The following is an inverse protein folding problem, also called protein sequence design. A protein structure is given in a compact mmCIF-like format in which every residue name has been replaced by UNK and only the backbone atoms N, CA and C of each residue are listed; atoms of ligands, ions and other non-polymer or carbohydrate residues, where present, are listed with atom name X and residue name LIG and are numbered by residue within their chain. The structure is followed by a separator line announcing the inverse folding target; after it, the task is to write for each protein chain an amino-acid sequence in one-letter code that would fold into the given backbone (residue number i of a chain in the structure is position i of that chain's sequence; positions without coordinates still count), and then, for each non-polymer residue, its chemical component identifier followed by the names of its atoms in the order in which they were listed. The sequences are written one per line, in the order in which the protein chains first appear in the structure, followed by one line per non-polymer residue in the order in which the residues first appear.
data_IF_903903087320
#
_entry.id   IF_903903087320
#
_cell.length_a   1.000
_cell.length_b   1.000
_cell.length_c   1.000
_cell.angle_alpha   90.00
_cell.angle_beta   90.00
_cell.angle_gamma   90.00
#
_symmetry.space_group_name_H-M   'P 1'
#
loop_
_entity.id
_entity.type
_entity.pdbx_description
1 polymer ?
#
# COMPACT_ATOMS: atom_id res chain seq x y z
N UNK A 1 36.60 22.98 -27.10
CA UNK A 1 35.52 21.91 -27.79
C UNK A 1 34.80 21.07 -26.79
N UNK A 2 36.22 19.99 -26.49
CA UNK A 2 35.54 18.76 -25.27
C UNK A 2 34.82 18.84 -24.35
N UNK A 3 35.38 20.37 -23.86
CA UNK A 3 34.58 20.38 -22.35
C UNK A 3 32.80 20.98 -22.20
N UNK A 4 33.21 21.81 -23.84
CA UNK A 4 31.87 22.44 -23.99
C UNK A 4 30.71 21.13 -24.70
N UNK A 5 31.16 20.07 -25.07
CA UNK A 5 30.67 18.84 -25.95
C UNK A 5 30.25 17.86 -24.24
N UNK A 6 31.32 17.60 -23.75
CA UNK A 6 31.23 16.97 -21.96
C UNK A 6 29.99 17.17 -21.29
N UNK A 7 30.26 19.24 -20.88
CA UNK A 7 29.19 19.80 -19.95
C UNK A 7 27.41 19.35 -20.89
N UNK A 8 27.63 19.55 -21.94
CA UNK A 8 25.90 19.12 -23.10
C UNK A 8 26.08 17.90 -22.72
N UNK A 9 26.55 16.77 -22.92
CA UNK A 9 26.15 15.72 -22.13
C UNK A 9 26.11 15.17 -20.65
N UNK A 10 26.57 15.93 -20.24
CA UNK A 10 26.19 16.18 -18.43
C UNK A 10 24.89 16.35 -18.17
N UNK A 11 24.28 17.70 -18.97
CA UNK A 11 23.33 18.13 -18.80
C UNK A 11 21.95 17.31 -19.66
N UNK A 12 22.31 17.00 -20.71
CA UNK A 12 21.73 15.82 -21.60
C UNK A 12 21.07 14.73 -20.43
N UNK A 13 21.96 13.95 -20.10
CA UNK A 13 21.99 13.06 -19.17
C UNK A 13 21.16 13.37 -17.83
N UNK A 14 21.29 15.01 -17.09
CA UNK A 14 20.93 15.10 -15.73
C UNK A 14 19.18 15.10 -16.46
N UNK A 15 18.96 15.92 -17.82
CA UNK A 15 17.89 16.47 -18.04
C UNK A 15 16.77 14.85 -18.18
N UNK A 16 17.07 14.07 -18.68
CA UNK A 16 16.87 12.99 -19.30
C UNK A 16 16.44 12.06 -18.22
N UNK A 17 17.36 12.02 -16.81
CA UNK A 17 17.08 11.73 -15.63
C UNK A 17 16.15 12.00 -14.67
N UNK A 18 15.73 13.10 -15.04
CA UNK A 18 14.81 13.85 -14.00
C UNK A 18 13.47 13.45 -14.99
N UNK A 19 13.47 13.95 -16.17
CA UNK A 19 12.08 13.61 -17.10
C UNK A 19 11.97 12.03 -16.59
N UNK A 20 12.69 11.08 -16.74
CA UNK A 20 12.52 9.87 -16.39
C UNK A 20 11.57 9.68 -14.66
N UNK A 21 12.73 10.13 -14.19
CA UNK A 21 12.02 10.35 -12.47
C UNK A 21 10.73 10.89 -12.09
N UNK A 22 10.37 11.96 -12.88
CA UNK A 22 8.88 12.71 -13.13
C UNK A 22 8.21 11.41 -13.63
N UNK A 23 8.33 10.90 -14.94
CA UNK A 23 7.13 9.56 -15.19
C UNK A 23 7.14 9.05 -14.80
N UNK A 24 8.29 8.33 -13.70
CA UNK A 24 8.16 7.44 -12.79
C UNK A 24 7.00 7.62 -11.84
N UNK A 25 7.01 8.70 -11.16
CA UNK A 25 6.43 9.66 -10.34
C UNK A 25 4.62 9.35 -10.36
N UNK A 26 5.22 9.71 -11.85
CA UNK A 26 3.48 10.07 -11.81
C UNK A 26 2.44 8.90 -12.11
N UNK A 27 3.38 7.83 -12.74
CA UNK A 27 2.51 6.32 -12.44
C UNK A 27 2.72 5.43 -11.22
N UNK A 28 3.41 5.98 -10.32
CA UNK A 28 3.43 5.57 -9.02
C UNK A 28 2.11 6.25 -8.29
N UNK A 29 1.78 7.86 -8.38
CA UNK A 29 0.83 8.62 -7.71
C UNK A 29 0.04 8.05 -8.23
N UNK A 30 -0.52 7.62 -9.76
CA UNK A 30 -1.90 7.41 -10.26
C UNK A 30 -2.50 5.55 -9.54
N UNK A 31 -1.39 4.95 -9.36
CA UNK A 31 -1.41 3.53 -9.03
C UNK A 31 -1.43 4.04 -7.33
N UNK A 32 -0.76 4.77 -6.44
CA UNK A 32 -1.56 5.34 -5.28
C UNK A 32 -2.44 5.66 -5.25
N UNK A 33 -3.95 6.50 -6.08
CA UNK A 33 -4.52 6.60 -6.38
C UNK A 33 -5.76 6.02 -6.05
N UNK A 34 -5.50 4.48 -6.91
CA UNK A 34 -6.46 3.52 -6.95
C UNK A 34 -6.02 2.56 -6.23
N UNK A 35 -5.27 2.46 -4.67
CA UNK A 35 -5.35 1.48 -3.58
C UNK A 35 -5.69 2.26 -2.39
N UNK A 36 -6.12 0.82 -1.93
CA UNK A 36 -6.97 1.13 -0.48
C UNK A 36 -5.80 0.34 0.39
N UNK A 37 -5.00 0.70 1.17
CA UNK A 37 -4.19 -0.18 1.62
C UNK A 37 -4.59 -0.53 3.33
N UNK A 38 -4.51 -1.87 3.89
CA UNK A 38 -4.80 -2.19 5.07
C UNK A 38 -3.55 -2.11 5.81
N UNK A 39 -3.55 -1.87 7.05
CA UNK A 39 -2.96 -1.40 8.07
C UNK A 39 -3.64 -1.75 9.10
N UNK A 40 -2.66 -3.08 9.96
CA UNK A 40 -3.85 -3.67 11.18
C UNK A 40 -2.11 -3.27 12.15
N UNK A 41 -2.65 -2.68 13.16
CA UNK A 41 -1.51 -2.35 14.48
C UNK A 41 -2.09 -3.29 15.71
N UNK A 42 -1.20 -4.15 16.23
CA UNK A 42 -1.36 -4.99 17.13
C UNK A 42 -1.14 -3.39 18.59
N UNK A 43 -1.68 -4.82 19.50
CA UNK A 43 -1.57 -4.06 20.91
C UNK A 43 -0.04 -3.93 21.22
N UNK A 44 0.47 -4.89 21.25
CA UNK A 44 2.26 -5.06 21.43
C UNK A 44 2.60 -6.29 20.40
N UNK A 45 4.26 -6.24 20.67
CA UNK A 45 4.88 -7.39 19.97
C UNK A 45 4.96 -8.67 20.46
N UNK A 46 4.25 -9.23 21.62
CA UNK A 46 4.19 -10.72 21.89
C UNK A 46 3.06 -11.51 20.60
N UNK A 47 3.65 -12.43 21.29
CA UNK A 47 3.56 -13.77 20.04
C UNK A 47 2.16 -13.85 20.10
N UNK A 48 1.41 -13.63 21.12
CA UNK A 48 -0.04 -13.54 21.12
C UNK A 48 -0.72 -12.47 20.39
N UNK A 49 -0.28 -11.20 21.02
CA UNK A 49 -1.02 -9.81 20.14
C UNK A 49 -0.83 -9.79 18.54
N UNK A 50 0.13 -10.29 18.32
CA UNK A 50 1.06 -11.40 16.81
C UNK A 50 0.07 -11.84 16.45
N UNK A 51 -0.09 -12.66 16.95
CA UNK A 51 -1.67 -13.80 16.50
C UNK A 51 -3.04 -13.08 16.29
N UNK A 52 -3.67 -12.38 16.92
CA UNK A 52 -4.30 -12.06 17.30
C UNK A 52 -4.80 -10.93 15.93
N UNK A 53 -3.61 -10.03 15.54
CA UNK A 53 -3.70 -9.33 14.52
C UNK A 53 -4.08 -10.05 13.35
N UNK A 54 -3.29 -11.20 12.90
CA UNK A 54 -3.60 -12.28 11.67
C UNK A 54 -5.13 -12.56 11.78
N UNK A 55 -5.76 -12.97 12.91
CA UNK A 55 -7.05 -13.09 12.84
C UNK A 55 -8.01 -11.91 12.84
N UNK A 56 -7.98 -11.02 13.32
CA UNK A 56 -8.64 -9.40 13.34
C UNK A 56 -8.10 -8.81 11.53
N UNK A 57 -7.11 -9.26 10.64
CA UNK A 57 -6.88 -8.79 9.43
C UNK A 57 -7.80 -9.66 8.74
N UNK A 58 -7.58 -10.72 9.07
CA UNK A 58 -8.66 -12.29 8.40
C UNK A 58 -10.14 -11.34 8.08
N UNK A 59 -10.80 -11.25 9.15
CA UNK A 59 -12.55 -11.05 9.88
C UNK A 59 -12.53 -9.33 9.05
N UNK A 60 -11.96 -8.20 9.07
CA UNK A 60 -11.67 -7.29 8.35
C UNK A 60 -11.76 -7.60 6.67
N UNK A 61 -10.78 -8.51 6.24
CA UNK A 61 -10.98 -8.88 4.39
C UNK A 61 -11.89 -9.49 4.54
N UNK A 62 -12.44 -10.24 4.94
CA UNK A 62 -13.85 -10.79 4.57
C UNK A 62 -15.16 -9.97 4.51
N UNK A 63 -15.16 -8.84 5.80
CA UNK A 63 -16.57 -7.70 5.55
C UNK A 63 -15.93 -6.69 4.61
N UNK A 64 -14.50 -6.65 4.68
CA UNK A 64 -14.58 -5.77 3.52
C UNK A 64 -14.19 -6.25 1.82
N UNK A 65 -14.40 -7.47 1.49
CA UNK A 65 -14.24 -7.66 0.16
C UNK A 65 -15.28 -7.55 -0.51
N UNK A 66 -16.88 -7.66 0.32
CA UNK A 66 -18.10 -7.88 -0.70
C UNK A 66 -18.08 -6.55 -0.51
N UNK A 67 -18.13 -5.31 0.18
CA UNK A 67 -18.39 -3.88 0.04
C UNK A 67 -17.88 -3.69 -1.11
N UNK A 68 -16.29 -4.22 -1.45
CA UNK A 68 -15.36 -3.35 -2.87
C UNK A 68 -15.78 -4.09 -4.29
N UNK A 69 -16.22 -5.51 -3.88
CA UNK A 69 -16.43 -5.93 -4.92
C UNK A 69 -17.51 -5.27 -5.99
N UNK A 70 -16.89 -4.43 -7.47
CA UNK A 70 -17.90 -3.51 -8.06
C UNK A 70 -18.13 -2.75 -7.46
N UNK A 71 -17.24 -1.79 -6.83
CA UNK A 71 -17.22 -0.14 -5.95
C UNK A 71 -16.97 0.72 -6.68
N UNK A 72 -17.55 1.50 -7.44
CA UNK A 72 -17.33 2.55 -8.12
C UNK A 72 -16.18 3.68 -7.62
N UNK A 73 -16.86 3.80 -6.30
CA UNK A 73 -15.78 4.49 -5.05
C UNK A 73 -15.98 3.59 -4.01
N UNK A 74 -14.51 2.51 -4.07
CA UNK A 74 -14.33 1.76 -3.17
C UNK A 74 -13.84 2.88 -1.65
N UNK A 75 -13.11 4.11 -1.80
CA UNK A 75 -13.36 4.80 -0.35
C UNK A 75 -14.52 5.06 0.11
N UNK A 76 -15.45 5.63 -0.77
CA UNK A 76 -16.56 6.23 0.02
C UNK A 76 -17.87 4.39 0.38
N UNK A 77 -17.25 3.48 -0.11
CA UNK A 77 -18.02 2.01 0.76
C UNK A 77 -17.25 1.63 1.46
N UNK A 78 -16.12 1.68 2.20
CA UNK A 78 -15.33 1.65 2.98
C UNK A 78 -15.54 2.88 4.24
N UNK A 79 -15.78 4.09 3.74
CA UNK A 79 -16.34 4.97 4.78
C UNK A 79 -17.37 5.34 5.37
N UNK A 80 -18.75 4.58 4.60
CA UNK A 80 -19.95 4.42 5.32
C UNK A 80 -20.20 3.04 5.76
N UNK A 81 -19.15 2.25 5.99
CA UNK A 81 -19.16 1.14 6.56
C UNK A 81 -18.06 0.86 7.29
N UNK A 82 -17.58 1.83 8.03
CA UNK A 82 -16.74 1.97 8.78
C UNK A 82 -17.13 1.18 10.35
N UNK A 83 -17.97 1.69 10.63
CA UNK A 83 -18.63 1.48 12.19
C UNK A 83 -19.07 -0.44 12.15
N UNK A 84 -19.16 -0.74 11.09
CA UNK A 84 -19.30 -2.59 10.85
C UNK A 84 -17.72 -2.95 10.61
N UNK A 85 -17.34 -2.48 10.06
CA UNK A 85 -15.60 -2.66 10.14
C UNK A 85 -15.15 -3.11 11.28
N UNK A 86 -15.20 -1.82 12.26
CA UNK A 86 -14.89 -1.59 13.66
C UNK A 86 -15.57 -3.00 14.36
N UNK A 87 -17.05 -3.06 14.26
CA UNK A 87 -17.40 -3.94 14.73
C UNK A 87 -17.21 -5.41 14.50
N UNK A 88 -16.75 -5.92 13.43
CA UNK A 88 -15.97 -7.34 12.49
C UNK A 88 -14.74 -7.39 13.42
N UNK A 89 -14.10 -6.47 13.81
CA UNK A 89 -12.97 -6.90 14.61
C UNK A 89 -13.29 -6.63 15.75
N UNK A 90 -14.23 -5.79 16.64
CA UNK A 90 -14.27 -6.09 17.72
C UNK A 90 -14.82 -7.99 17.84
N UNK A 91 -15.99 -7.93 17.33
CA UNK A 91 -16.90 -9.64 17.45
C UNK A 91 -15.40 -10.58 17.44
N UNK A 92 -14.30 -10.43 16.45
CA UNK A 92 -12.94 -11.39 16.30
C UNK A 92 -12.34 -11.41 17.73
N UNK A 93 -12.18 -10.17 18.56
CA UNK A 93 -11.50 -9.82 19.70
C UNK A 93 -12.31 -10.65 21.02
N UNK A 94 -13.87 -10.30 20.87
CA UNK A 94 -14.44 -10.93 21.78
C UNK A 94 -14.65 -12.51 21.59
N UNK A 95 -14.62 -13.21 20.13
CA UNK A 95 -14.41 -14.65 20.56
C UNK A 95 -13.38 -14.98 20.65
N UNK A 96 -12.37 -14.69 20.39
CA UNK A 96 -10.99 -14.82 21.45
C UNK A 96 -10.61 -14.76 23.07
N UNK A 97 -11.71 -14.15 23.28
CA UNK A 97 -11.70 -14.20 25.00
C UNK A 97 -10.98 -12.66 25.41
N UNK A 98 -10.72 -11.89 24.04
CA UNK A 98 -9.99 -10.69 24.37
C UNK A 98 -10.40 -9.34 24.48
N UNK A 99 -10.54 -8.50 25.14
CA UNK A 99 -10.98 -7.00 25.67
C UNK A 99 -9.99 -5.96 25.65
N UNK A 100 -9.77 -5.88 24.29
CA UNK A 100 -9.17 -4.65 23.94
C UNK A 100 -10.07 -4.23 23.18
N UNK A 101 -10.38 -2.49 23.17
CA UNK A 101 -10.33 -1.71 22.20
C UNK A 101 -10.12 -1.52 20.77
N UNK A 102 -10.76 -1.50 19.68
CA UNK A 102 -10.39 -1.63 18.55
C UNK A 102 -10.76 0.03 17.60
N UNK A 103 -9.80 0.60 17.38
CA UNK A 103 -10.00 1.97 16.16
C UNK A 103 -9.84 1.45 14.55
N UNK A 104 -10.75 2.11 13.96
CA UNK A 104 -10.68 1.87 13.07
C UNK A 104 -10.39 3.10 12.19
N UNK A 105 -9.98 3.84 11.18
CA UNK A 105 -10.17 4.87 10.36
C UNK A 105 -9.87 4.95 9.19
N UNK A 106 -10.11 5.48 8.21
CA UNK A 106 -9.72 5.93 6.81
C UNK A 106 -8.97 7.36 6.96
N UNK A 107 -7.58 7.24 6.27
CA UNK A 107 -7.40 8.30 5.62
C UNK A 107 -5.65 8.25 5.22
N UNK A 108 -5.38 8.76 4.47
CA UNK A 108 -3.66 9.37 3.99
C UNK A 108 -3.03 8.62 5.14
N UNK A 109 -1.29 7.48 4.82
CA UNK A 109 -0.56 7.59 5.51
C UNK A 109 0.60 6.54 4.35
N UNK A 110 1.92 6.91 5.00
CA UNK A 110 2.69 7.10 4.41
C UNK A 110 3.26 5.79 5.06
N UNK A 111 3.50 4.68 4.06
CA UNK A 111 3.65 3.48 4.02
C UNK A 111 5.76 3.49 3.30
N UNK A 112 5.97 2.77 3.62
CA UNK A 112 7.49 1.69 3.55
C UNK A 112 7.36 0.97 2.17
N UNK A 113 8.16 0.94 1.47
CA UNK A 113 8.44 -0.36 0.42
C UNK A 113 8.07 -1.28 1.43
N UNK A 114 7.33 -2.28 0.54
CA UNK A 114 6.65 -3.77 0.69
C UNK A 114 7.04 -4.76 -0.65
N UNK A 115 7.83 -5.41 -0.23
CA UNK A 115 7.67 -6.53 -0.92
C UNK A 115 6.78 -8.13 -0.46
N UNK A 116 6.41 -8.37 -1.22
CA UNK A 116 5.25 -9.28 -1.21
C UNK A 116 5.84 -10.85 -1.46
N UNK A 117 5.68 -11.90 -1.49
CA UNK A 117 5.91 -13.32 -1.97
C UNK A 117 5.98 -12.87 -4.06
N UNK A 118 4.64 -12.21 -4.67
CA UNK A 118 4.66 -12.00 -5.98
C UNK A 118 4.68 -10.69 -6.35
N UNK A 119 4.50 -9.88 -5.20
CA UNK A 119 4.61 -8.39 -6.14
C UNK A 119 5.61 -7.17 -5.59
N UNK A 120 5.78 -6.23 -5.65
CA UNK A 120 6.20 -4.88 -4.46
C UNK A 120 5.06 -3.50 -4.61
N UNK A 121 5.23 -3.01 -3.90
CA UNK A 121 4.62 -1.98 -3.61
C UNK A 121 5.64 -0.61 -3.21
N UNK A 122 5.71 0.35 -3.40
CA UNK A 122 7.12 1.58 -3.41
C UNK A 122 6.58 2.17 -2.23
N UNK A 123 7.67 2.69 -1.32
CA UNK A 123 7.06 3.76 -0.65
C UNK A 123 6.51 4.53 -0.82
N UNK A 124 5.52 5.17 -0.36
CA UNK A 124 4.63 6.39 -0.58
C UNK A 124 2.96 6.95 0.25
N UNK A 125 2.92 7.73 0.02
CA UNK A 125 1.28 7.87 0.78
C UNK A 125 -0.06 7.69 -0.31
N UNK A 126 -0.68 6.87 0.90
CA UNK A 126 -1.32 6.00 0.11
C UNK A 126 -3.25 5.99 1.20
N UNK A 127 -4.04 5.72 0.52
CA UNK A 127 -5.30 5.84 1.34
C UNK A 127 -4.89 4.49 2.48
N UNK A 128 -5.47 4.88 3.46
CA UNK A 128 -4.93 3.63 4.36
C UNK A 128 -6.30 3.15 5.10
N UNK A 129 -6.94 2.03 5.40
CA UNK A 129 -7.93 1.56 6.22
C UNK A 129 -6.80 1.45 7.36
N UNK A 130 -6.56 1.88 8.42
CA UNK A 130 -6.14 1.75 9.32
C UNK A 130 -6.77 1.46 10.84
N UNK A 131 -6.53 0.00 11.28
CA UNK A 131 -6.97 -0.46 12.29
C UNK A 131 -6.24 -0.83 13.08
N UNK A 132 -6.46 -0.31 14.84
CA UNK A 132 -5.45 0.01 16.10
C UNK A 132 -6.05 -0.95 17.14
N UNK A 133 -5.26 -1.98 17.00
CA UNK A 133 -5.87 -3.04 18.79
C UNK A 133 -5.56 -2.60 20.15
N UNK A 134 -5.90 -1.92 20.66
CA UNK A 134 -5.41 -1.47 22.12
C UNK A 134 -4.58 -0.17 21.85
N UNK A 135 -3.58 -0.36 22.09
CA UNK A 135 -2.62 0.90 22.47
C UNK A 135 -1.88 1.18 21.50
N UNK A 136 -1.93 0.11 20.37
CA UNK A 136 -1.34 0.01 18.73
C UNK A 136 0.22 0.53 19.24
N UNK A 137 1.14 -0.59 19.64
CA UNK A 137 2.47 -0.37 20.26
C UNK A 137 3.44 -1.41 19.61
N UNK A 138 2.27 -2.10 18.73
CA UNK A 138 3.16 -3.62 18.39
C UNK A 138 3.11 -3.29 16.74
N UNK A 139 4.32 -4.90 16.31
CA UNK A 139 4.66 -4.37 14.94
C UNK A 139 3.37 -4.54 13.83
N UNK A 140 3.80 -2.91 13.09
CA UNK A 140 2.81 -3.66 11.83
C UNK A 140 2.45 -4.23 11.05
N UNK A 141 0.88 -4.28 10.63
CA UNK A 141 0.80 -5.73 9.56
C UNK A 141 0.38 -4.60 8.08
N UNK A 142 0.98 -5.00 6.73
CA UNK A 142 0.83 -4.46 5.83
C UNK A 142 0.01 -4.94 4.59
N UNK A 143 -1.28 -4.93 3.94
CA UNK A 143 -1.94 -5.20 2.91
C UNK A 143 -3.10 -4.25 2.12
N UNK A 144 -2.97 -5.14 1.16
CA UNK A 144 -3.97 -4.13 0.23
C UNK A 144 -5.40 -4.54 0.01
N UNK A 145 -6.09 -3.80 0.65
CA UNK A 145 -7.38 -4.02 0.98
C UNK A 145 -8.29 -3.82 -0.54
N UNK A 146 -7.59 -2.77 -1.43
CA UNK A 146 -8.56 -2.98 -2.66
C UNK A 146 -7.40 -2.43 -3.66
N UNK A 147 -7.29 -3.14 -5.05
CA UNK A 147 -8.05 -4.40 -5.09
C UNK A 147 -7.78 -5.06 -3.97
N UNK A 148 -8.82 -6.46 -4.13
CA UNK A 148 -8.16 -7.57 -3.19
C UNK A 148 -7.45 -8.62 -3.05
N UNK A 149 -6.13 -7.90 -3.14
CA UNK A 149 -5.10 -8.56 -3.48
C UNK A 149 -4.50 -9.63 -1.96
N UNK A 150 -4.75 -8.88 -1.39
CA UNK A 150 -4.79 -9.97 -0.06
C UNK A 150 -5.05 -11.18 0.48
N UNK A 151 -5.96 -11.53 -1.04
CA UNK A 151 -6.94 -12.67 -0.93
C UNK A 151 -6.48 -13.78 -1.70
N UNK A 152 -5.35 -13.12 -2.60
CA UNK A 152 -4.75 -13.60 -3.73
C UNK A 152 -3.82 -14.61 -3.95
N UNK A 153 -3.80 -16.19 -4.27
CA UNK A 153 -3.12 -16.50 -3.88
C UNK A 153 -1.70 -16.97 -5.43
N UNK A 154 -1.77 -16.36 -6.39
CA UNK A 154 -1.35 -16.33 -7.60
C UNK A 154 -1.22 -15.25 -8.21
N UNK A 155 -0.09 -14.73 -9.11
CA UNK A 155 0.41 -14.16 -10.05
C UNK A 155 -0.74 -13.61 -11.16
N UNK A 156 -0.96 -14.83 -11.33
CA UNK A 156 -2.22 -14.95 -12.42
C UNK A 156 -3.62 -14.35 -12.01
N UNK A 157 -4.36 -14.53 -10.50
CA UNK A 157 -5.23 -13.95 -10.05
C UNK A 157 -5.04 -12.32 -9.48
N UNK A 158 -3.65 -11.94 -9.43
CA UNK A 158 -3.44 -10.89 -9.10
C UNK A 158 -3.23 -10.39 -10.50
N UNK A 159 -2.89 -10.46 -11.32
CA UNK A 159 -2.87 -9.48 -12.60
C UNK A 159 -4.63 -9.48 -13.16
N UNK A 160 -5.43 -10.34 -12.82
CA UNK A 160 -6.87 -10.86 -12.90
C UNK A 160 -7.40 -9.58 -11.79
N UNK A 161 -7.75 -9.73 -10.57
CA UNK A 161 -7.38 -8.54 -9.89
C UNK A 161 -7.59 -7.00 -10.27
N UNK A 162 -6.52 -7.18 -10.52
CA UNK A 162 -5.80 -5.64 -11.09
C UNK A 162 -6.16 -5.39 -12.24
N UNK A 163 -6.32 -5.79 -13.46
CA UNK A 163 -7.38 -5.62 -14.69
C UNK A 163 -9.08 -5.36 -14.75
N UNK A 164 -9.51 -6.15 -13.46
CA UNK A 164 -10.98 -5.90 -13.25
C UNK A 164 -11.02 -4.39 -12.16
N UNK A 165 -9.88 -4.31 -11.68
CA UNK A 165 -10.27 -2.96 -10.87
C UNK A 165 -9.62 -2.01 -12.04
N UNK A 166 -9.19 -1.98 -13.41
CA UNK A 166 -8.78 -0.71 -13.84
C UNK A 166 -7.96 -0.23 -14.27
N UNK A 167 -6.89 -1.24 -13.57
CA UNK A 167 -5.58 -0.88 -13.76
C UNK A 167 -4.56 -1.15 -14.97
N UNK A 168 -4.09 -0.56 -15.61
CA UNK A 168 -3.40 -0.23 -16.78
C UNK A 168 -1.75 -1.13 -16.94
N UNK A 169 -1.77 -1.80 -18.00
CA UNK A 169 -0.74 -2.52 -17.97
C UNK A 169 0.91 -2.05 -17.34
N UNK A 170 1.25 -0.78 -17.48
CA UNK A 170 2.34 -0.04 -16.81
C UNK A 170 2.26 0.11 -15.18
N UNK A 171 0.99 0.17 -14.67
CA UNK A 171 0.39 -0.06 -13.35
C UNK A 171 0.84 -1.54 -12.76
N UNK A 172 0.35 -2.33 -13.63
CA UNK A 172 0.03 -3.61 -13.55
C UNK A 172 1.73 -4.32 -12.75
N UNK A 173 2.43 -3.71 -14.13
CA UNK A 173 4.21 -4.07 -14.31
C UNK A 173 4.39 -3.66 -12.92
N UNK A 174 4.31 -1.94 -12.66
CA UNK A 174 4.80 -1.64 -11.41
C UNK A 174 4.66 -2.74 -10.26
N UNK A 175 3.15 -3.16 -9.76
CA UNK A 175 3.23 -4.14 -8.94
C UNK A 175 4.08 -5.90 -8.89
N UNK A 176 3.49 -5.96 -10.42
CA UNK A 176 4.26 -7.69 -10.11
C UNK A 176 5.95 -8.48 -10.71
N UNK A 177 6.58 -6.41 -10.52
CA UNK A 177 7.59 -6.48 -10.54
C UNK A 177 8.70 -7.67 -11.63
N UNK A 178 8.16 -8.03 -12.77
CA UNK A 178 8.63 -8.72 -13.91
C UNK A 178 10.17 -8.65 -14.29
N UNK A 179 11.08 -7.20 -14.16
CA UNK A 179 11.97 -7.46 -14.14
C UNK A 179 13.58 -7.04 -13.11
N UNK A 180 14.51 -8.08 -12.60
CA UNK A 180 15.45 -7.28 -12.05
C UNK A 180 15.91 -6.10 -11.42
N UNK A 181 15.50 -5.43 -12.49
CA UNK A 181 15.70 -3.71 -12.61
C UNK A 181 15.06 -2.85 -11.46
N UNK A 182 14.03 -3.23 -10.93
CA UNK A 182 13.01 -2.46 -10.09
C UNK A 182 13.63 -2.28 -8.93
N UNK A 183 14.08 -2.42 -8.51
CA UNK A 183 14.79 -2.54 -7.07
C UNK A 183 16.08 -0.79 -6.73
N UNK A 184 16.46 -0.89 -7.71
CA UNK A 184 17.06 0.47 -8.32
C UNK A 184 16.35 1.24 -8.64
N UNK A 185 15.57 1.28 -9.23
CA UNK A 185 14.17 2.44 -9.19
C UNK A 185 13.21 2.92 -8.05
N UNK A 186 12.92 1.85 -7.23
CA UNK A 186 12.50 2.01 -6.22
C UNK A 186 13.67 3.21 -5.11
N UNK A 187 14.19 2.70 -4.82
CA UNK A 187 15.18 3.01 -4.13
C UNK A 187 16.04 4.58 -4.76
N UNK A 188 15.18 5.40 -5.92
CA UNK A 188 16.09 6.13 -6.37
C UNK A 188 14.19 7.16 -5.87
N UNK A 189 13.61 6.32 -5.63
CA UNK A 189 12.26 7.07 -5.57
C UNK A 189 12.05 7.54 -4.08
N UNK A 190 12.52 6.40 -3.17
CA UNK A 190 13.12 6.53 -1.88
C UNK A 190 13.63 7.81 -1.50
N UNK A 191 14.72 7.87 -2.27
CA UNK A 191 15.96 8.93 -2.05
C UNK A 191 15.22 10.31 -2.39
N UNK A 192 14.26 10.39 -3.59
CA UNK A 192 13.18 11.69 -3.97
C UNK A 192 12.23 12.12 -2.74
N UNK A 193 11.51 10.54 -2.47
CA UNK A 193 10.52 11.53 -1.51
C UNK A 193 11.25 11.86 -0.20
N UNK A 194 12.48 11.38 0.14
CA UNK A 194 12.93 11.96 1.30
C UNK A 194 13.14 13.42 1.47
N UNK A 195 13.78 13.62 0.25
CA UNK A 195 14.28 15.03 0.26
C UNK A 195 13.37 15.99 -0.27
N UNK A 196 12.21 15.00 -0.58
CA UNK A 196 11.09 15.90 -0.79
C UNK A 196 10.32 16.67 0.38
N UNK A 197 10.27 15.31 1.05
CA UNK A 197 9.69 15.85 2.98
C UNK A 197 10.54 16.34 3.35
N UNK A 198 11.92 16.86 3.16
CA UNK A 198 12.73 17.64 3.88
C UNK A 198 12.99 18.85 3.55
N UNK A 199 12.31 19.40 2.21
CA UNK A 199 11.98 20.41 1.70
C UNK A 199 10.87 21.15 1.96
N UNK A 200 9.50 20.37 2.19
CA UNK A 200 8.67 20.84 2.63
C UNK A 200 8.27 21.25 4.11
N UNK A 201 9.22 21.44 4.82
CA UNK A 201 9.68 20.99 6.17
C UNK A 201 9.99 22.82 6.33
#
# INVERSE_FOLDING_TARGET
MKKRVISIVLLLGCVLMLVSAAVLQTEQQKLSEKLIRLHVVANSDSAHDQQIKLRVRDAILEKTQPLLQGADDPRGALEAHLDEIAQAAQTCLSELGEDAPVRVRLGKELFPTREYETFALPAGIYESLRVTIGEGEGHNWWCVVFPSICLTASMDELELAAQTAGFSDGEIRLITGADEGFVLKFRALELLQRLKALLEK
#
